data_IF_658208859445
#
_entry.id   IF_658208859445
#
_cell.length_a   1.000
_cell.length_b   1.000
_cell.length_c   1.000
_cell.angle_alpha   90.00
_cell.angle_beta   90.00
_cell.angle_gamma   90.00
#
_symmetry.space_group_name_H-M   'P 1'
#
loop_
_entity.id
_entity.type
_entity.pdbx_description
1 polymer ?
#
# COMPACT_ATOMS: atom_id res chain seq x y z
N UNK A 1 -51.43 -58.53 -73.22
CA UNK A 1 -52.07 -58.08 -72.02
C UNK A 1 -51.20 -57.46 -71.42
N UNK A 2 -50.54 -55.99 -71.36
CA UNK A 2 -49.82 -55.21 -71.17
C UNK A 2 -50.13 -54.62 -69.84
N UNK A 3 -49.12 -54.88 -68.84
CA UNK A 3 -49.06 -54.32 -67.65
C UNK A 3 -48.43 -53.55 -66.75
N UNK A 4 -48.14 -51.84 -67.84
CA UNK A 4 -46.78 -51.42 -67.56
C UNK A 4 -47.77 -50.31 -66.13
N UNK A 5 -46.61 -50.77 -65.03
CA UNK A 5 -46.85 -49.72 -63.77
C UNK A 5 -45.19 -49.08 -63.26
N UNK A 6 -45.43 -48.02 -63.88
CA UNK A 6 -44.26 -47.12 -63.58
C UNK A 6 -44.39 -46.56 -62.20
N UNK A 7 -43.35 -46.95 -61.19
CA UNK A 7 -43.10 -46.47 -59.66
C UNK A 7 -42.95 -45.03 -59.92
N UNK A 8 -44.42 -44.30 -59.04
CA UNK A 8 -44.10 -42.64 -58.89
C UNK A 8 -43.14 -42.70 -57.59
N UNK A 9 -42.22 -41.98 -58.03
CA UNK A 9 -40.85 -41.26 -57.08
C UNK A 9 -41.46 -40.40 -56.02
N UNK A 10 -41.53 -40.52 -54.87
CA UNK A 10 -41.98 -39.65 -53.59
C UNK A 10 -41.17 -38.40 -53.88
N UNK A 11 -41.84 -37.80 -53.59
CA UNK A 11 -40.71 -35.96 -53.59
C UNK A 11 -39.72 -36.21 -52.31
N UNK A 12 -38.40 -36.24 -52.11
CA UNK A 12 -37.92 -35.68 -51.27
C UNK A 12 -37.94 -34.49 -50.41
N UNK A 13 -39.05 -34.59 -49.30
CA UNK A 13 -38.28 -33.34 -48.40
C UNK A 13 -37.04 -33.39 -47.87
N UNK A 14 -36.72 -32.24 -48.42
CA UNK A 14 -35.09 -31.13 -48.20
C UNK A 14 -35.65 -30.68 -46.78
N UNK A 15 -35.15 -31.49 -45.96
CA UNK A 15 -34.95 -30.37 -44.23
C UNK A 15 -34.12 -29.55 -44.28
N UNK A 16 -34.62 -28.61 -44.76
CA UNK A 16 -33.26 -27.00 -45.00
C UNK A 16 -33.65 -26.96 -43.30
N UNK A 17 -32.27 -26.81 -42.62
CA UNK A 17 -31.67 -26.27 -41.23
C UNK A 17 -31.14 -25.22 -41.12
N UNK A 18 -32.08 -24.22 -41.53
CA UNK A 18 -32.03 -22.97 -41.42
C UNK A 18 -32.54 -22.38 -40.58
N UNK A 19 -32.83 -22.85 -39.30
CA UNK A 19 -33.07 -22.15 -37.85
C UNK A 19 -32.07 -21.03 -37.64
N UNK A 20 -32.17 -19.98 -38.15
CA UNK A 20 -31.13 -18.90 -37.43
C UNK A 20 -32.43 -18.71 -36.36
N UNK A 21 -31.62 -19.04 -35.28
CA UNK A 21 -32.20 -18.26 -33.83
C UNK A 21 -30.87 -17.18 -33.42
N UNK A 22 -30.94 -16.53 -33.91
CA UNK A 22 -31.14 -14.97 -33.63
C UNK A 22 -31.28 -14.62 -32.43
N UNK A 23 -31.65 -15.21 -31.23
CA UNK A 23 -32.01 -14.43 -30.14
C UNK A 23 -31.36 -12.89 -30.24
N UNK A 24 -32.05 -12.09 -30.00
CA UNK A 24 -31.55 -10.19 -30.22
C UNK A 24 -30.58 -10.49 -28.52
N UNK A 25 -29.35 -10.86 -28.59
CA UNK A 25 -28.16 -10.52 -27.52
C UNK A 25 -28.38 -8.76 -27.60
N UNK A 26 -29.67 -8.35 -26.83
CA UNK A 26 -29.54 -6.77 -26.25
C UNK A 26 -27.81 -6.89 -25.68
N UNK A 27 -27.35 -6.53 -26.31
CA UNK A 27 -25.59 -6.00 -25.86
C UNK A 27 -26.32 -4.38 -25.47
N UNK A 28 -26.91 -4.38 -24.33
CA UNK A 28 -26.90 -3.19 -23.55
C UNK A 28 -25.58 -2.55 -23.41
N UNK A 29 -25.28 -1.36 -23.84
CA UNK A 29 -24.25 -0.87 -24.18
C UNK A 29 -23.91 -0.09 -22.81
N UNK A 30 -23.14 -1.09 -22.10
CA UNK A 30 -22.37 -0.70 -20.28
C UNK A 30 -21.58 0.84 -21.06
N UNK A 31 -22.02 1.91 -20.88
CA UNK A 31 -21.16 2.89 -21.66
C UNK A 31 -19.68 3.02 -20.40
N UNK A 32 -18.92 2.80 -20.80
CA UNK A 32 -17.53 2.59 -20.02
C UNK A 32 -17.28 3.86 -19.19
N UNK A 33 -18.14 5.00 -19.13
CA UNK A 33 -18.15 6.31 -18.17
C UNK A 33 -19.20 5.52 -17.01
N UNK A 34 -20.19 5.08 -17.08
CA UNK A 34 -21.23 4.95 -16.43
C UNK A 34 -20.34 2.95 -15.45
N UNK A 35 -19.55 2.38 -15.74
CA UNK A 35 -18.77 1.50 -14.99
C UNK A 35 -17.69 2.12 -14.68
N UNK A 36 -16.93 3.04 -14.97
CA UNK A 36 -15.81 3.46 -14.01
C UNK A 36 -16.36 4.16 -13.23
N UNK A 37 -17.50 4.96 -13.79
CA UNK A 37 -17.82 5.94 -11.96
C UNK A 37 -19.06 5.05 -11.18
N UNK A 38 -19.35 4.07 -11.22
CA UNK A 38 -19.18 2.87 -10.61
C UNK A 38 -18.16 2.47 -9.87
N UNK A 39 -17.15 1.79 -10.19
CA UNK A 39 -15.91 1.72 -9.95
C UNK A 39 -15.30 2.67 -8.60
N UNK A 40 -15.50 4.05 -9.22
CA UNK A 40 -14.44 4.63 -8.73
C UNK A 40 -15.58 5.31 -7.26
N UNK A 41 -17.05 4.80 -7.23
CA UNK A 41 -18.08 4.95 -6.00
C UNK A 41 -17.76 4.00 -5.27
N UNK A 42 -17.27 2.34 -5.53
CA UNK A 42 -17.14 1.71 -4.71
C UNK A 42 -15.79 1.64 -4.12
N UNK A 43 -14.71 2.36 -5.04
CA UNK A 43 -13.17 2.35 -4.34
C UNK A 43 -13.69 3.55 -2.99
N UNK A 44 -14.35 4.52 -3.26
CA UNK A 44 -14.14 5.81 -2.30
C UNK A 44 -15.18 5.05 -1.34
N UNK A 45 -16.03 4.49 -1.21
CA UNK A 45 -17.21 4.23 -0.13
C UNK A 45 -16.04 2.66 0.73
N UNK A 46 -14.90 2.38 -0.20
CA UNK A 46 -14.05 1.49 1.00
C UNK A 46 -12.99 1.80 1.76
N UNK A 47 -12.69 3.41 0.80
CA UNK A 47 -11.82 3.98 1.63
C UNK A 47 -12.66 5.15 2.89
N UNK A 48 -13.40 5.13 2.67
CA UNK A 48 -14.44 5.70 3.50
C UNK A 48 -14.56 4.64 5.00
N UNK A 49 -14.72 3.29 4.81
CA UNK A 49 -14.85 1.95 5.85
C UNK A 49 -13.39 2.02 6.21
N UNK A 50 -12.59 1.99 5.42
CA UNK A 50 -11.19 2.01 6.08
C UNK A 50 -10.58 3.28 7.05
N UNK A 51 -11.23 4.48 6.58
CA UNK A 51 -10.84 5.71 7.59
C UNK A 51 -11.71 5.45 8.83
N UNK A 52 -13.06 5.11 8.68
CA UNK A 52 -13.68 4.57 10.22
C UNK A 52 -13.00 3.70 10.84
N UNK A 53 -12.90 2.67 10.04
CA UNK A 53 -11.90 1.44 10.63
C UNK A 53 -10.45 2.07 11.70
N UNK A 54 -9.37 2.78 10.77
CA UNK A 54 -8.51 3.41 11.31
C UNK A 54 -8.49 4.64 12.96
N UNK A 55 -10.20 5.21 12.68
CA UNK A 55 -10.05 6.30 13.59
C UNK A 55 -10.68 5.36 14.86
N UNK A 56 -11.45 4.36 15.17
CA UNK A 56 -11.84 3.20 15.65
C UNK A 56 -10.61 2.87 16.28
N UNK A 57 -9.93 2.21 15.40
CA UNK A 57 -8.59 1.72 16.15
C UNK A 57 -7.89 2.24 16.88
N UNK A 58 -8.02 3.51 16.57
CA UNK A 58 -6.80 4.93 17.76
C UNK A 58 -7.96 5.36 18.43
N UNK A 59 -9.13 5.27 18.65
CA UNK A 59 -9.35 5.54 19.89
C UNK A 59 -9.74 4.58 20.90
N UNK A 60 -10.13 3.33 20.36
CA UNK A 60 -9.97 2.19 21.30
C UNK A 60 -8.78 1.58 21.41
N UNK A 61 -7.76 1.94 21.23
CA UNK A 61 -6.77 1.47 21.31
C UNK A 61 -6.01 2.21 22.31
N UNK A 62 -5.75 2.26 23.94
CA UNK A 62 -5.31 3.01 24.46
C UNK A 62 -3.80 3.78 24.35
N UNK A 63 -2.68 3.26 23.69
CA UNK A 63 -1.81 3.40 23.39
C UNK A 63 -1.90 4.18 22.41
N UNK A 64 -2.26 3.89 21.22
CA UNK A 64 -2.88 4.90 19.94
C UNK A 64 -3.24 6.42 20.68
N UNK A 65 -4.06 5.98 21.54
CA UNK A 65 -5.32 7.41 21.71
C UNK A 65 -4.39 8.45 22.57
N UNK A 66 -3.31 8.34 23.15
CA UNK A 66 -2.43 8.87 23.81
C UNK A 66 -1.36 10.26 22.41
N UNK A 67 -1.74 8.98 21.55
CA UNK A 67 -1.29 10.13 20.22
C UNK A 67 -2.13 10.45 19.47
N UNK A 68 -3.30 10.59 19.57
CA UNK A 68 -4.84 10.97 18.58
C UNK A 68 -4.13 12.52 18.01
N UNK A 69 -3.79 13.44 18.71
CA UNK A 69 -3.56 14.62 18.41
C UNK A 69 -2.37 14.87 17.54
N UNK A 70 -1.50 14.12 16.82
CA UNK A 70 -0.32 13.68 16.19
C UNK A 70 -0.99 12.89 14.87
N UNK A 71 -1.99 12.25 15.09
CA UNK A 71 -2.85 11.55 13.72
C UNK A 71 -3.72 11.97 13.46
N UNK A 72 -3.83 12.78 11.64
CA UNK A 72 -5.26 12.83 10.98
C UNK A 72 -5.21 12.10 10.20
N UNK A 73 -6.63 11.92 9.55
CA UNK A 73 -6.69 11.21 8.13
C UNK A 73 -7.62 12.29 7.65
N UNK A 74 -7.67 12.26 6.70
CA UNK A 74 -8.44 12.63 5.21
C UNK A 74 -8.76 11.88 3.91
N UNK A 75 -9.75 12.02 3.71
CA UNK A 75 -9.96 11.59 2.27
C UNK A 75 -9.71 12.80 1.17
N UNK A 76 -8.79 12.75 0.40
CA UNK A 76 -8.15 13.30 -0.74
C UNK A 76 -8.75 12.80 -2.15
N UNK A 77 -8.30 13.37 -3.33
CA UNK A 77 -8.35 12.88 -4.39
C UNK A 77 -7.51 11.79 -5.08
N UNK A 78 -6.32 11.99 -4.17
CA UNK A 78 -5.32 11.01 -4.35
C UNK A 78 -5.69 9.39 -3.79
N UNK A 79 -6.41 9.50 -2.48
CA UNK A 79 -7.08 8.62 -1.78
C UNK A 79 -7.05 9.07 -0.22
N UNK A 80 -7.10 8.08 0.82
CA UNK A 80 -7.04 8.06 2.06
C UNK A 80 -5.79 8.82 2.51
N UNK A 81 -5.63 9.77 2.85
CA UNK A 81 -4.09 10.12 3.68
C UNK A 81 -4.29 9.69 5.23
N UNK A 82 -3.19 9.28 5.80
CA UNK A 82 -2.68 9.21 7.45
C UNK A 82 -1.76 9.82 7.44
N UNK A 83 -1.91 11.21 8.45
CA UNK A 83 -0.79 11.84 8.63
C UNK A 83 -0.43 12.03 9.94
N UNK A 84 0.77 11.63 9.78
CA UNK A 84 1.63 11.78 11.53
C UNK A 84 2.63 12.85 11.36
N UNK A 85 2.29 13.78 12.99
CA UNK A 85 2.78 14.90 12.91
C UNK A 85 3.89 14.79 13.85
N UNK A 86 5.22 15.75 14.04
CA UNK A 86 5.84 15.67 15.36
C UNK A 86 4.72 16.67 16.20
N UNK A 87 4.99 16.21 17.74
CA UNK A 87 5.09 17.78 18.71
C UNK A 87 5.87 18.01 19.03
N UNK A 88 5.61 19.31 19.69
CA UNK A 88 6.86 19.96 20.39
C UNK A 88 7.69 18.56 21.41
N UNK A 89 6.84 18.05 22.60
CA UNK A 89 7.57 17.22 23.32
C UNK A 89 7.20 15.83 22.89
N UNK A 90 6.75 15.37 21.77
CA UNK A 90 7.04 13.76 21.26
C UNK A 90 7.15 13.82 19.78
N UNK A 91 8.49 13.96 19.49
CA UNK A 91 8.89 13.87 18.17
C UNK A 91 8.80 12.39 17.51
N UNK A 92 8.54 12.14 16.91
CA UNK A 92 8.99 11.08 16.09
C UNK A 92 9.60 9.96 15.94
N UNK A 93 10.76 11.28 15.51
CA UNK A 93 12.71 10.24 15.67
C UNK A 93 13.57 10.67 16.38
N UNK A 94 14.72 10.45 16.02
CA UNK A 94 15.22 10.86 17.01
C UNK A 94 16.08 12.18 16.00
N UNK A 95 16.54 13.17 17.03
CA UNK A 95 16.78 14.69 16.01
C UNK A 95 17.80 14.44 15.28
N UNK A 96 17.89 14.76 14.21
CA UNK A 96 18.56 14.67 12.73
C UNK A 96 19.02 13.03 12.39
N UNK A 97 17.75 12.10 12.94
CA UNK A 97 17.87 10.92 12.47
C UNK A 97 16.54 10.21 11.81
N UNK A 98 16.59 9.21 10.99
CA UNK A 98 15.67 8.45 11.01
C UNK A 98 15.28 7.45 11.61
N UNK A 99 16.27 6.96 13.02
CA UNK A 99 15.47 6.42 13.96
C UNK A 99 14.33 6.34 14.77
N UNK A 100 13.33 5.69 14.26
CA UNK A 100 11.84 5.70 14.44
C UNK A 100 12.22 5.81 16.33
N UNK A 101 11.17 6.34 17.01
CA UNK A 101 11.04 6.14 18.51
C UNK A 101 9.58 5.37 18.80
N UNK A 102 10.46 4.44 19.72
CA UNK A 102 9.41 3.14 20.33
C UNK A 102 7.88 3.30 19.81
N UNK A 103 7.13 4.57 19.95
CA UNK A 103 5.68 4.66 20.28
C UNK A 103 5.24 5.11 18.58
N UNK A 104 6.57 5.54 17.86
CA UNK A 104 5.72 6.04 16.29
C UNK A 104 6.12 4.78 15.99
N UNK A 105 6.79 3.46 15.90
CA UNK A 105 6.79 2.75 15.96
C UNK A 105 5.82 1.31 16.22
N UNK A 106 5.25 1.59 16.91
CA UNK A 106 3.84 0.85 17.57
C UNK A 106 2.78 1.55 17.00
N UNK A 107 2.74 2.77 16.65
CA UNK A 107 1.88 3.00 16.02
C UNK A 107 2.00 2.70 14.36
N UNK A 108 2.77 2.56 13.71
CA UNK A 108 2.79 1.69 12.34
C UNK A 108 2.43 0.13 12.34
N UNK A 109 3.34 -0.52 13.65
CA UNK A 109 2.81 -1.50 13.49
C UNK A 109 0.95 -1.86 13.69
N UNK A 110 0.19 -1.53 14.04
CA UNK A 110 -0.69 -1.49 14.82
C UNK A 110 -1.77 -1.01 13.87
N UNK A 111 -1.63 0.07 12.99
CA UNK A 111 -2.11 0.40 11.63
C UNK A 111 -1.67 -0.10 10.43
N UNK A 112 -0.91 -1.04 10.10
CA UNK A 112 -0.41 -1.65 9.33
C UNK A 112 -1.28 -2.97 9.07
N UNK A 113 -1.96 -3.95 9.91
CA UNK A 113 -3.20 -4.93 9.64
C UNK A 113 -4.27 -4.07 9.42
N UNK A 114 -4.70 -2.87 9.74
CA UNK A 114 -5.49 -2.63 9.22
C UNK A 114 -5.68 -1.97 7.72
N UNK A 115 -4.69 -1.30 7.23
CA UNK A 115 -4.28 -0.79 6.10
C UNK A 115 -4.16 -2.15 5.17
N UNK A 116 -3.63 -3.14 5.31
CA UNK A 116 -3.29 -4.27 4.19
C UNK A 116 -4.96 -4.71 4.30
N UNK A 117 -5.90 -4.88 4.74
CA UNK A 117 -6.99 -5.16 4.84
C UNK A 117 -7.84 -4.46 3.02
N UNK A 118 -7.36 -3.42 2.42
CA UNK A 118 -7.65 -2.92 1.56
C UNK A 118 -6.72 -3.43 -0.19
N UNK A 119 -6.67 -3.66 -0.73
CA UNK A 119 -6.10 -3.83 -1.83
C UNK A 119 -5.24 -2.79 -2.83
N UNK A 120 -5.79 -1.34 -1.85
CA UNK A 120 -4.84 -0.14 -2.76
C UNK A 120 -3.81 -0.15 -2.16
N UNK A 121 -2.68 -0.10 -3.13
CA UNK A 121 -1.49 0.21 -3.04
C UNK A 121 -1.14 1.88 -2.44
N UNK A 122 -0.08 2.22 -1.07
CA UNK A 122 0.17 2.78 -0.68
C UNK A 122 1.64 3.85 -1.23
N UNK A 123 1.72 5.64 -1.17
CA UNK A 123 2.48 6.08 -1.48
C UNK A 123 2.77 6.78 0.07
N UNK A 124 3.89 6.38 0.54
CA UNK A 124 4.53 7.30 2.08
C UNK A 124 5.57 8.47 1.41
N UNK A 125 5.20 9.48 2.20
CA UNK A 125 6.19 10.14 1.88
C UNK A 125 6.38 11.45 3.65
N UNK A 126 7.91 11.96 3.43
CA UNK A 126 8.70 12.20 4.37
C UNK A 126 8.81 13.79 4.33
N UNK A 127 8.33 14.16 5.35
CA UNK A 127 8.81 15.90 5.64
C UNK A 127 9.71 16.39 6.60
N UNK A 128 10.59 17.74 6.56
CA UNK A 128 11.09 17.90 7.69
C UNK A 128 10.52 19.59 7.60
N UNK A 129 11.21 20.25 8.45
CA UNK A 129 10.88 21.54 8.68
C UNK A 129 11.80 22.77 8.53
N UNK A 130 12.04 23.69 7.79
CA UNK A 130 12.60 24.28 7.50
C UNK A 130 13.97 24.62 7.80
N UNK A 131 14.28 24.20 9.27
CA UNK A 131 15.95 24.16 9.27
C UNK A 131 16.86 23.78 8.68
N UNK A 132 18.23 23.83 8.44
CA UNK A 132 19.09 23.30 7.65
C UNK A 132 19.34 22.17 8.30
N UNK A 133 19.86 21.37 7.11
CA UNK A 133 20.11 19.63 8.59
C UNK A 133 22.09 20.50 9.01
N UNK A 134 21.86 20.09 10.18
CA UNK A 134 23.50 20.60 10.58
C UNK A 134 24.87 18.94 10.36
N UNK A 135 23.97 18.08 9.23
CA UNK A 135 25.39 17.07 9.28
C UNK A 135 26.49 17.63 8.38
N UNK A 136 27.54 16.84 8.32
CA UNK A 136 28.43 16.97 7.53
C UNK A 136 28.07 16.21 6.00
N UNK A 137 28.60 16.75 5.14
CA UNK A 137 28.94 16.15 3.37
C UNK A 137 27.43 16.88 3.13
N UNK A 138 26.92 15.81 1.73
CA UNK A 138 25.82 16.06 1.13
C UNK A 138 24.72 15.71 1.19
N UNK A 139 24.45 15.01 2.87
CA UNK A 139 23.36 14.90 3.32
C UNK A 139 22.45 15.74 3.62
N UNK A 140 21.71 15.79 3.44
CA UNK A 140 20.71 17.56 3.98
C UNK A 140 19.06 16.97 4.53
N UNK A 141 18.44 17.77 4.02
CA UNK A 141 17.21 17.62 4.58
C UNK A 141 16.00 16.79 3.43
N UNK A 142 17.23 16.78 2.11
CA UNK A 142 16.22 15.74 1.15
C UNK A 142 16.32 14.05 1.56
N UNK A 143 18.02 13.83 1.84
CA UNK A 143 18.18 12.27 2.34
C UNK A 143 17.11 12.06 3.68
N UNK A 144 17.44 13.40 4.72
CA UNK A 144 16.60 12.71 6.04
C UNK A 144 15.25 12.29 5.58
N UNK A 145 14.59 12.89 5.00
CA UNK A 145 12.86 12.77 5.06
C UNK A 145 12.33 11.44 3.89
N UNK A 146 13.58 11.20 3.07
CA UNK A 146 13.58 10.22 2.41
C UNK A 146 14.14 8.82 3.16
N UNK A 147 14.56 8.98 4.20
CA UNK A 147 15.08 8.45 4.88
C UNK A 147 14.24 7.64 5.60
N UNK A 148 13.40 8.82 6.60
CA UNK A 148 12.36 8.45 7.66
C UNK A 148 11.26 8.16 6.93
N UNK A 149 10.78 8.57 5.88
CA UNK A 149 9.81 8.12 4.82
C UNK A 149 10.12 6.02 4.73
N UNK A 150 11.34 5.91 4.34
CA UNK A 150 11.91 4.62 4.24
C UNK A 150 11.71 3.98 5.67
N UNK A 151 12.19 4.73 6.59
CA UNK A 151 12.37 3.85 8.18
C UNK A 151 10.36 3.48 8.48
N UNK A 152 9.55 4.11 8.33
CA UNK A 152 7.82 4.22 8.59
C UNK A 152 7.89 3.22 7.41
N UNK A 153 8.22 2.79 5.89
CA UNK A 153 7.48 1.91 4.96
C UNK A 153 8.26 0.36 5.67
N UNK A 154 9.66 0.66 6.80
CA UNK A 154 9.98 -0.83 7.12
C UNK A 154 9.12 -1.32 8.17
N UNK A 155 8.76 -0.18 9.17
CA UNK A 155 8.10 -0.66 10.11
C UNK A 155 6.66 -1.21 10.31
N UNK A 156 5.72 -0.41 8.64
CA UNK A 156 4.81 -1.01 7.75
C UNK A 156 5.18 -2.31 7.80
N UNK A 157 5.95 -2.57 6.62
CA UNK A 157 6.25 -4.02 6.40
C UNK A 157 6.79 -5.15 7.47
N UNK A 158 7.47 -4.86 8.55
CA UNK A 158 7.32 -5.25 10.12
C UNK A 158 6.18 -5.90 10.25
N UNK A 159 4.65 -5.02 10.50
CA UNK A 159 3.89 -5.11 11.46
C UNK A 159 3.06 -5.52 10.23
N UNK A 160 3.58 -6.48 9.16
CA UNK A 160 2.97 -7.52 7.83
C UNK A 160 2.19 -6.70 6.92
N UNK A 161 2.38 -5.20 6.63
CA UNK A 161 2.08 -4.57 5.56
C UNK A 161 2.92 -5.54 4.31
N UNK A 162 2.49 -5.66 2.86
CA UNK A 162 2.84 -6.75 2.26
C UNK A 162 3.67 -5.24 1.39
N UNK A 163 5.64 -5.12 0.81
CA UNK A 163 6.15 -4.88 0.54
C UNK A 163 5.75 -4.24 -1.12
N UNK A 164 5.47 -5.17 -1.80
CA UNK A 164 4.62 -5.26 -3.06
C UNK A 164 3.62 -4.02 -3.19
N UNK A 165 2.93 -3.63 -2.17
CA UNK A 165 1.88 -2.84 -2.48
C UNK A 165 2.18 -1.55 -1.29
N UNK A 166 3.21 -1.43 -1.81
CA UNK A 166 4.28 -0.06 -1.54
C UNK A 166 4.62 0.26 -2.68
N UNK A 167 3.59 1.59 -3.38
CA UNK A 167 3.69 2.72 -5.04
C UNK A 167 5.02 3.17 -4.91
N UNK A 168 5.26 3.88 -3.98
CA UNK A 168 6.64 4.63 -3.95
C UNK A 168 6.73 5.20 -2.38
N UNK A 169 8.24 5.64 -2.09
CA UNK A 169 8.73 6.49 -0.93
C UNK A 169 9.32 7.56 -1.44
N UNK A 170 8.70 8.28 -0.83
CA UNK A 170 9.48 10.47 -1.44
C UNK A 170 9.50 10.58 -0.18
N UNK A 171 11.11 11.78 -0.55
CA UNK A 171 11.22 12.32 0.44
C UNK A 171 10.87 14.02 -0.12
N UNK A 172 10.99 15.06 0.42
CA UNK A 172 10.22 16.16 0.14
C UNK A 172 10.50 17.55 0.88
N UNK A 173 11.85 16.94 1.66
CA UNK A 173 12.30 17.98 2.95
C UNK A 173 11.44 19.14 3.24
N UNK A 174 11.98 20.15 3.13
CA UNK A 174 10.68 21.35 3.24
C UNK A 174 9.89 22.21 2.04
N UNK A 175 9.89 21.34 0.84
CA UNK A 175 9.75 22.18 0.08
C UNK A 175 8.03 21.89 -0.13
N UNK A 176 7.29 21.17 0.98
CA UNK A 176 5.99 21.25 1.21
C UNK A 176 5.95 21.29 2.61
N UNK A 177 5.52 22.72 3.02
CA UNK A 177 4.62 22.63 4.84
C UNK A 177 3.93 22.69 4.75
N UNK A 178 3.45 22.06 5.69
CA UNK A 178 2.40 22.18 6.45
C UNK A 178 1.87 23.51 6.62
N UNK A 179 2.30 24.21 7.64
CA UNK A 179 2.34 25.27 8.16
C UNK A 179 3.48 25.79 7.79
N UNK A 180 2.87 26.82 6.81
CA UNK A 180 3.96 28.23 5.67
C UNK A 180 4.30 29.39 6.65
N UNK A 181 3.16 29.32 7.44
CA UNK A 181 3.67 30.24 8.52
C UNK A 181 4.56 30.81 9.45
N UNK A 182 4.65 29.69 9.61
CA UNK A 182 5.73 29.06 10.36
C UNK A 182 6.82 28.07 10.27
N UNK A 183 7.77 28.08 9.78
CA UNK A 183 8.03 27.24 8.77
C UNK A 183 9.09 26.38 9.81
N UNK A 184 9.81 26.58 10.66
CA UNK A 184 10.41 26.03 11.70
C UNK A 184 9.33 24.95 12.65
N UNK A 185 7.70 25.41 12.38
CA UNK A 185 6.76 24.39 13.15
C UNK A 185 7.17 23.32 13.41
N UNK A 186 7.17 22.40 14.42
CA UNK A 186 6.91 20.90 14.85
C UNK A 186 6.21 20.05 13.63
N UNK A 187 4.62 20.71 13.54
CA UNK A 187 4.04 19.80 12.93
C UNK A 187 4.54 20.00 10.84
N UNK A 188 5.58 20.38 10.71
CA UNK A 188 6.02 20.60 9.53
C UNK A 188 7.10 19.11 9.19
N UNK A 189 7.34 18.70 10.57
CA UNK A 189 7.75 17.14 10.30
C UNK A 189 6.58 16.30 10.45
N UNK A 190 6.22 15.40 9.37
CA UNK A 190 5.51 14.77 9.14
C UNK A 190 5.73 13.68 8.46
N UNK A 191 4.84 12.07 8.29
CA UNK A 191 5.16 11.66 7.79
C UNK A 191 3.05 11.33 7.39
N UNK A 192 3.72 11.07 5.96
CA UNK A 192 2.03 11.05 4.91
C UNK A 192 2.14 9.68 4.34
N UNK A 193 1.04 8.97 4.99
CA UNK A 193 0.96 7.72 4.01
C UNK A 193 -0.55 7.91 3.22
N UNK A 194 -0.41 7.85 2.10
CA UNK A 194 -1.59 7.42 1.31
C UNK A 194 -2.33 6.28 0.47
N UNK A 195 -2.76 6.14 0.89
CA UNK A 195 -3.86 4.21 0.63
C UNK A 195 -4.51 4.78 -0.77
N UNK A 196 -3.84 4.64 -2.03
CA UNK A 196 -3.95 5.37 -3.17
C UNK A 196 -5.11 5.18 -3.71
N UNK A 197 -5.70 5.97 -4.73
CA UNK A 197 -6.89 5.50 -5.37
C UNK A 197 -6.00 4.60 -6.50
N UNK A 198 -6.99 3.84 -7.78
CA UNK A 198 -6.23 3.38 -8.52
C UNK A 198 -5.77 3.96 -10.07
N UNK A 199 -7.11 5.15 -9.78
CA UNK A 199 -6.27 6.61 -10.78
C UNK A 199 -5.34 7.12 -10.43
N UNK A 200 -4.91 7.07 -8.98
CA UNK A 200 -3.52 8.14 -8.49
C UNK A 200 -2.33 6.91 -8.24
N UNK A 201 -2.52 5.67 -8.38
CA UNK A 201 -1.34 4.64 -8.53
C UNK A 201 -1.72 4.49 -10.21
N UNK A 202 -2.15 4.42 -10.72
CA UNK A 202 -1.68 4.49 -12.47
C UNK A 202 -1.09 6.20 -12.53
N UNK A 203 -1.29 6.50 -12.12
CA UNK A 203 -0.47 8.19 -12.39
C UNK A 203 0.83 7.94 -11.65
N UNK A 204 1.24 6.90 -10.70
CA UNK A 204 2.36 6.95 -10.58
C UNK A 204 3.64 6.01 -10.67
N UNK A 205 2.89 4.77 -11.20
CA UNK A 205 3.04 3.42 -11.73
C UNK A 205 3.52 3.91 -13.34
N UNK A 206 2.88 4.78 -13.94
CA UNK A 206 2.51 5.09 -15.19
C UNK A 206 1.97 3.58 -15.87
N UNK A 207 1.02 3.99 -17.24
CA UNK A 207 -0.16 3.15 -17.81
C UNK A 207 0.54 1.70 -18.04
N UNK A 208 1.42 0.96 -17.46
CA UNK A 208 1.95 -0.23 -17.56
C UNK A 208 1.06 -1.28 -17.48
N UNK A 209 0.84 -2.06 -18.83
CA UNK A 209 0.05 -3.26 -18.80
C UNK A 209 0.59 -4.47 -17.72
N UNK A 210 -0.48 -4.64 -17.17
CA UNK A 210 0.03 -5.67 -16.08
C UNK A 210 0.97 -6.49 -16.71
N UNK A 211 2.23 -7.43 -16.24
CA UNK A 211 3.14 -7.80 -16.71
C UNK A 211 2.42 -9.59 -17.20
N UNK A 212 2.97 -9.69 -18.10
CA UNK A 212 2.61 -10.90 -18.95
C UNK A 212 2.38 -11.68 -17.51
N UNK A 213 1.30 -12.90 -17.76
CA UNK A 213 1.80 -14.15 -16.75
C UNK A 213 3.08 -15.07 -17.07
N UNK A 214 3.47 -15.14 -16.18
CA UNK A 214 5.22 -15.84 -16.35
C UNK A 214 4.53 -17.25 -16.93
N UNK A 215 5.06 -17.58 -18.04
CA UNK A 215 4.72 -19.01 -18.70
C UNK A 215 6.00 -19.76 -17.45
N UNK A 216 4.71 -20.58 -16.78
CA UNK A 216 6.20 -21.66 -15.93
C UNK A 216 5.13 -21.92 -14.22
N UNK A 217 4.03 -21.05 -13.73
CA UNK A 217 3.19 -21.13 -12.72
C UNK A 217 1.32 -22.39 -12.98
N UNK A 218 1.95 -22.92 -13.79
CA UNK A 218 1.16 -24.00 -13.90
C UNK A 218 1.81 -25.56 -14.39
N UNK A 219 1.31 -26.10 -13.59
CA UNK A 219 1.42 -27.79 -13.67
C UNK A 219 3.01 -27.79 -13.17
N UNK A 220 3.83 -28.16 -11.93
CA UNK A 220 4.14 -29.20 -11.42
C UNK A 220 3.31 -29.69 -10.57
N UNK A 221 3.61 -30.83 -10.52
CA UNK A 221 2.36 -31.90 -10.19
C UNK A 221 1.98 -31.53 -8.20
N UNK A 222 1.52 -31.64 -7.93
CA UNK A 222 0.85 -31.81 -6.44
C UNK A 222 1.31 -33.30 -6.19
N UNK A 223 2.54 -33.37 -5.47
CA UNK A 223 2.48 -34.59 -4.87
C UNK A 223 1.43 -34.90 -3.94
N UNK A 224 0.43 -35.84 -3.41
CA UNK A 224 -0.11 -36.10 -2.12
C UNK A 224 0.24 -35.71 -1.02
N UNK A 225 -0.55 -34.45 -0.64
CA UNK A 225 -0.13 -33.74 0.51
C UNK A 225 -0.31 -35.00 1.61
N UNK A 226 0.77 -35.32 2.57
CA UNK A 226 0.65 -35.58 3.98
C UNK A 226 -0.40 -35.15 4.75
N UNK A 227 -1.94 -35.82 5.25
CA UNK A 227 -2.42 -35.49 6.14
C UNK A 227 -2.18 -35.06 7.10
N UNK A 228 -0.85 -35.29 7.31
CA UNK A 228 -0.61 -35.02 9.15
C UNK A 228 0.89 -33.53 9.09
N UNK A 229 1.32 -33.22 7.65
CA UNK A 229 2.18 -31.90 8.17
C UNK A 229 1.47 -30.71 8.61
N UNK A 230 1.83 -31.04 9.59
CA UNK A 230 1.20 -29.26 10.58
C UNK A 230 2.51 -28.56 10.22
N UNK A 231 1.83 -27.55 9.37
CA UNK A 231 2.61 -26.28 8.82
C UNK A 231 2.91 -25.61 9.66
N UNK A 232 4.21 -25.00 9.51
CA UNK A 232 4.65 -24.08 11.01
C UNK A 232 3.99 -22.80 11.01
N UNK A 233 3.04 -22.95 12.16
CA UNK A 233 2.46 -21.61 12.42
C UNK A 233 3.71 -20.95 13.23
N UNK A 234 3.37 -19.77 12.00
CA UNK A 234 4.87 -18.52 12.45
C UNK A 234 3.83 -18.12 13.14
N UNK A 235 3.98 -18.06 14.59
CA UNK A 235 3.37 -17.18 15.41
C UNK A 235 3.93 -15.52 15.30
N UNK A 236 3.05 -14.67 15.58
CA UNK A 236 3.87 -13.32 15.42
C UNK A 236 4.87 -12.97 16.08
N UNK A 237 6.33 -12.52 15.38
CA UNK A 237 7.24 -12.40 16.70
C UNK A 237 6.90 -11.36 17.59
N UNK A 238 6.90 -11.21 18.77
CA UNK A 238 7.47 -10.63 19.50
C UNK A 238 7.23 -9.10 19.60
N UNK A 239 6.57 -7.90 19.77
CA UNK A 239 7.71 -6.54 19.31
C UNK A 239 8.73 -6.51 19.61
N UNK A 240 9.53 -6.97 20.90
CA UNK A 240 10.71 -6.30 21.27
C UNK A 240 11.77 -6.93 20.02
N UNK A 241 11.62 -8.61 19.63
CA UNK A 241 12.43 -9.29 18.41
C UNK A 241 12.17 -8.26 16.81
N UNK A 242 10.96 -7.89 17.06
CA UNK A 242 10.92 -7.20 15.28
C UNK A 242 11.74 -5.49 15.74
N UNK A 243 12.03 -5.55 17.09
CA UNK A 243 12.24 -3.86 17.19
C UNK A 243 13.88 -4.23 16.96
N UNK A 244 14.51 -5.34 17.42
CA UNK A 244 16.06 -5.85 17.41
C UNK A 244 16.16 -6.04 15.42
N UNK A 245 15.29 -6.51 14.53
CA UNK A 245 15.68 -6.88 13.58
C UNK A 245 15.92 -5.21 12.89
N UNK A 246 14.53 -4.87 13.29
CA UNK A 246 14.68 -3.28 12.55
C UNK A 246 16.10 -2.17 12.94
N UNK A 247 16.11 -2.33 13.68
CA UNK A 247 17.90 -1.50 14.54
C UNK A 247 18.94 -2.24 13.83
N UNK A 248 19.13 -3.42 13.37
CA UNK A 248 20.16 -4.23 12.86
C UNK A 248 20.43 -3.25 11.42
N UNK A 249 19.78 -2.46 11.04
CA UNK A 249 19.83 -2.38 9.53
C UNK A 249 20.25 -0.87 9.33
N UNK A 250 20.10 -0.11 10.68
CA UNK A 250 20.41 1.26 10.72
C UNK A 250 21.74 1.60 11.58
N UNK A 251 22.93 0.51 11.39
CA UNK A 251 23.84 0.66 11.91
C UNK A 251 25.25 0.97 10.85
N UNK A 252 24.93 1.36 9.77
CA UNK A 252 25.80 1.83 8.45
C UNK A 252 26.10 3.17 9.51
N UNK A 253 27.55 2.61 10.09
CA UNK A 253 28.65 3.44 10.64
C UNK A 253 28.99 4.40 10.30
N UNK A 254 28.47 5.76 11.19
CA UNK A 254 30.17 6.57 11.38
C UNK A 254 30.39 6.31 12.95
N UNK A 255 31.71 5.52 12.84
CA UNK A 255 32.53 5.50 14.00
C UNK A 255 33.12 6.49 14.25
N UNK A 256 32.90 7.45 15.37
CA UNK A 256 33.09 8.41 15.50
C UNK A 256 34.54 8.60 15.89
N UNK A 257 35.77 9.24 15.32
CA UNK A 257 37.35 9.64 15.76
C UNK A 257 37.71 10.17 16.82
N UNK A 258 36.94 10.64 18.10
CA UNK A 258 37.28 11.08 18.58
C UNK A 258 37.18 10.68 20.09
N UNK A 259 38.32 9.86 20.93
CA UNK A 259 38.35 9.53 22.08
C UNK A 259 39.98 9.51 21.55
N UNK A 260 40.72 10.14 22.60
CA UNK A 260 42.41 10.56 22.62
C UNK A 260 42.36 9.26 23.81
N UNK A 261 42.92 8.07 23.42
CA UNK A 261 43.63 7.21 24.52
C UNK A 261 44.56 8.50 25.47
N UNK A 262 44.22 8.43 26.68
CA UNK A 262 45.93 8.98 27.60
C UNK A 262 45.89 7.27 28.33
N UNK A 263 47.37 7.24 27.43
CA UNK A 263 48.39 5.77 28.40
C UNK A 263 48.82 6.38 30.00
N UNK A 264 49.26 6.14 30.49
CA UNK A 264 50.46 5.73 31.53
C UNK A 264 50.00 4.08 32.10
#
# INVERSE_FOLDING_TARGET
IDLGGSPQLAPELTINPEVKTEAPQEKIPFERDTVEAMAEQVEQERLELLLKELQTKVEENPQLLKFKDQISFEITPDGLRIQITDAANRPMFDSGSARLKPYFEDILLAMADTIKAVPNKISISGHTDAKPYAGQGDFGNWELSANRANAARRALVAGSYPDQQVARVVGFASSQLFDAKDPFNPINRRIDIVVLTKKAQRAIEGDQPPPPPTPGAGAQGAAPADPNAIAPSQEPLPAHELRQKLNLFDDGGVKDPTVPRTGS
#
